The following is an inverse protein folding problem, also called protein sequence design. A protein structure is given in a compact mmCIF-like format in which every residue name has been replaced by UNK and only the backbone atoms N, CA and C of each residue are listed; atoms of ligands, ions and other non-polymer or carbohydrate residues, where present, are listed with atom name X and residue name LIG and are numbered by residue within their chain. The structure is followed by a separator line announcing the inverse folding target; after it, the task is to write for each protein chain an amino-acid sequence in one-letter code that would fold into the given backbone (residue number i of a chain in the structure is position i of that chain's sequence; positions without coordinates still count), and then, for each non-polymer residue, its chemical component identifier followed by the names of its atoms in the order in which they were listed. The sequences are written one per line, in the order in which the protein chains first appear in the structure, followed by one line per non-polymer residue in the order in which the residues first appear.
data_IF_427326368996
#
_entry.id   IF_427326368996
#
_cell.length_a   1.000
_cell.length_b   1.000
_cell.length_c   1.000
_cell.angle_alpha   90.00
_cell.angle_beta   90.00
_cell.angle_gamma   90.00
#
_symmetry.space_group_name_H-M   'P 1'
#
loop_
_entity.id
_entity.type
_entity.pdbx_description
1 polymer ?
#
# COMPACT_ATOMS: atom_id res chain seq x y z
N UNK A 1 -3.38 5.95 -1.92
CA UNK A 1 -2.29 5.18 -2.58
C UNK A 1 -1.08 6.17 -2.60
N UNK A 2 0.23 5.49 -2.08
CA UNK A 2 1.47 5.88 -2.05
C UNK A 2 2.63 5.09 -2.78
N UNK A 3 3.37 5.81 -3.76
CA UNK A 3 4.67 5.20 -4.24
C UNK A 3 5.24 5.73 -4.11
N UNK A 4 6.27 4.38 -4.08
CA UNK A 4 7.45 4.15 -3.80
C UNK A 4 8.68 3.42 -5.20
N UNK A 5 8.98 4.26 -5.20
CA UNK A 5 10.13 4.20 -6.66
C UNK A 5 11.81 4.92 -6.93
N UNK A 6 11.79 6.05 -5.95
CA UNK A 6 12.82 6.96 -5.87
C UNK A 6 14.01 5.56 -6.00
N UNK A 7 15.10 6.03 -7.05
CA UNK A 7 16.33 5.20 -6.73
C UNK A 7 16.05 3.72 -6.54
N UNK A 8 15.24 2.97 -6.99
CA UNK A 8 15.04 1.64 -6.96
C UNK A 8 14.65 1.28 -7.96
N UNK A 9 15.06 0.27 -8.15
CA UNK A 9 15.24 -0.62 -9.95
C UNK A 9 13.27 -0.71 -10.29
N UNK A 10 12.07 -0.78 -9.22
CA UNK A 10 11.22 -1.00 -9.60
C UNK A 10 10.03 -0.13 -8.96
N UNK A 11 8.92 -0.16 -9.27
CA UNK A 11 8.30 0.72 -8.16
C UNK A 11 6.85 -0.23 -7.55
N UNK A 12 7.19 0.63 -5.99
CA UNK A 12 6.53 -0.20 -5.08
C UNK A 12 5.10 0.47 -4.85
N UNK A 13 4.42 0.04 -3.71
CA UNK A 13 3.10 0.86 -3.70
C UNK A 13 2.83 0.11 -1.82
N UNK A 14 2.16 1.20 -1.71
CA UNK A 14 1.33 1.13 -0.37
C UNK A 14 -0.14 1.61 -0.56
N UNK A 15 -0.95 0.66 -0.71
CA UNK A 15 -2.36 0.87 -1.47
C UNK A 15 -3.44 1.30 -0.17
N UNK A 16 -4.05 2.33 0.19
CA UNK A 16 -4.92 2.46 1.23
C UNK A 16 -6.47 2.09 0.87
N UNK A 17 -7.45 1.41 0.58
CA UNK A 17 -8.50 1.81 0.74
C UNK A 17 -9.14 2.19 1.24
N UNK A 18 -10.58 3.01 1.00
CA UNK A 18 -11.58 3.28 1.71
C UNK A 18 -12.35 2.18 2.74
N UNK A 19 -11.68 2.59 4.11
CA UNK A 19 -12.78 1.71 4.72
C UNK A 19 -14.00 1.20 4.44
N UNK A 20 -15.46 2.41 3.91
CA UNK A 20 -16.37 1.93 3.40
C UNK A 20 -16.46 0.70 2.63
N UNK A 21 -15.35 1.14 1.30
CA UNK A 21 -15.47 -0.22 0.36
C UNK A 21 -14.90 -0.96 0.50
N UNK A 22 -13.78 -1.38 1.75
CA UNK A 22 -13.59 -2.73 1.90
C UNK A 22 -14.65 -3.37 3.24
N UNK A 23 -15.58 -2.53 3.98
CA UNK A 23 -16.65 -3.28 4.45
C UNK A 23 -17.80 -3.43 3.84
N UNK A 24 -18.06 -2.46 2.48
CA UNK A 24 -19.03 -2.92 1.51
C UNK A 24 -18.54 -4.34 0.53
N UNK A 25 -17.78 -4.46 0.45
CA UNK A 25 -17.15 -5.49 -0.46
C UNK A 25 -17.15 -6.90 0.28
N UNK A 26 -16.22 -6.28 1.36
CA UNK A 26 -15.92 -8.27 1.92
C UNK A 26 -17.02 -8.09 3.67
N UNK A 27 -17.70 -6.86 3.47
CA UNK A 27 -18.24 -7.02 4.60
C UNK A 27 -17.73 -7.11 6.38
N UNK A 28 -16.17 -6.44 6.23
CA UNK A 28 -15.32 -6.41 7.06
C UNK A 28 -16.26 -5.30 8.55
N UNK A 29 -15.90 -6.14 9.70
CA UNK A 29 -16.18 -5.61 10.77
C UNK A 29 -15.37 -4.29 10.95
N UNK A 30 -15.67 -3.43 12.41
CA UNK A 30 -14.78 -2.51 12.78
C UNK A 30 -13.37 -2.73 13.55
N UNK A 31 -13.28 -4.61 13.71
CA UNK A 31 -12.33 -4.67 14.76
C UNK A 31 -11.25 -5.23 13.73
N UNK A 32 -11.56 -5.02 12.59
CA UNK A 32 -10.28 -5.26 11.78
C UNK A 32 -9.88 -3.67 11.62
N UNK A 33 -10.47 -2.87 11.50
CA UNK A 33 -9.54 -1.80 11.52
C UNK A 33 -9.05 -1.19 12.64
N UNK A 34 -9.20 -1.80 14.06
CA UNK A 34 -8.90 -1.84 15.16
C UNK A 34 -7.74 -2.98 15.27
N UNK A 35 -7.28 -3.63 14.79
CA UNK A 35 -6.12 -4.41 14.58
C UNK A 35 -4.81 -3.93 14.65
N UNK A 36 -3.83 -3.93 15.57
CA UNK A 36 -2.65 -3.82 15.89
C UNK A 36 -2.04 -4.12 14.40
N UNK A 37 -2.00 -4.82 13.35
CA UNK A 37 -1.42 -5.37 12.25
C UNK A 37 -2.15 -3.93 11.10
N UNK A 38 -0.67 -3.80 10.78
CA UNK A 38 -1.19 -2.19 9.96
C UNK A 38 -1.15 -2.13 8.34
N UNK A 39 -1.09 -3.72 7.78
CA UNK A 39 -1.38 -4.12 6.53
C UNK A 39 -2.05 -5.21 6.43
N UNK A 40 -2.86 -5.50 5.22
CA UNK A 40 -3.47 -6.65 5.11
C UNK A 40 -3.00 -7.64 4.79
N UNK A 41 -3.36 -8.98 4.73
CA UNK A 41 -2.32 -9.78 4.37
C UNK A 41 -4.02 -10.67 3.96
N UNK A 42 -4.43 -10.57 3.61
CA UNK A 42 -5.75 -11.24 3.28
C UNK A 42 -5.94 -11.54 1.88
N UNK A 43 -5.39 -12.60 0.94
CA UNK A 43 -5.41 -12.60 -0.13
C UNK A 43 -7.05 -12.63 -0.97
N UNK A 44 -7.82 -12.47 -0.37
CA UNK A 44 -8.88 -11.77 -1.19
C UNK A 44 -9.13 -10.31 -1.61
N UNK A 45 -8.54 -9.60 0.12
CA UNK A 45 -8.50 -8.14 0.00
C UNK A 45 -7.23 -7.80 -1.67
N UNK A 46 -5.94 -8.46 -1.25
CA UNK A 46 -4.96 -8.34 -2.10
C UNK A 46 -5.30 -8.51 -3.68
N UNK A 47 -6.02 -9.52 -3.92
CA UNK A 47 -6.54 -10.14 -5.26
C UNK A 47 -7.32 -8.79 -5.90
N UNK A 48 -8.22 -8.45 -5.08
CA UNK A 48 -8.99 -7.44 -5.58
C UNK A 48 -8.46 -5.85 -5.79
N UNK A 49 -7.58 -5.71 -4.63
CA UNK A 49 -6.53 -4.57 -5.07
C UNK A 49 -5.81 -4.53 -6.13
N UNK A 50 -5.48 -5.95 -6.46
CA UNK A 50 -4.18 -6.66 -7.71
C UNK A 50 -4.98 -5.91 -8.45
N UNK A 51 -6.18 -6.74 -9.19
CA UNK A 51 -7.33 -6.39 -10.20
C UNK A 51 -7.35 -4.98 -10.66
N UNK A 52 -7.05 -4.40 -9.82
CA UNK A 52 -7.78 -2.74 -9.86
C UNK A 52 -6.37 -2.30 -10.28
N UNK A 53 -4.84 -2.83 -9.58
CA UNK A 53 -3.76 -1.98 -10.25
C UNK A 53 -3.83 -2.67 -11.78
N UNK A 54 -3.87 -4.04 -11.96
CA UNK A 54 -3.77 -4.87 -13.54
C UNK A 54 -4.63 -3.88 -14.18
N UNK A 55 -6.14 -3.36 -14.27
CA UNK A 55 -6.56 -2.70 -14.87
C UNK A 55 -6.00 -1.28 -15.29
N UNK A 56 -5.60 -0.99 -14.94
CA UNK A 56 -4.67 0.74 -14.78
C UNK A 56 -3.20 0.25 -15.25
N UNK A 57 -2.75 -0.15 -15.07
CA UNK A 57 -1.58 -0.52 -15.80
C UNK A 57 -1.21 -1.37 -16.80
N UNK A 58 -2.70 -1.60 -17.22
CA UNK A 58 -2.29 -2.23 -18.41
C UNK A 58 -2.16 -1.13 -19.65
N UNK A 59 -2.40 0.06 -19.69
CA UNK A 59 -1.59 0.78 -20.60
C UNK A 59 -0.32 1.83 -20.05
N UNK A 60 0.17 1.41 -18.93
CA UNK A 60 1.21 1.53 -18.43
C UNK A 60 2.79 0.88 -18.84
N UNK A 61 3.73 1.55 -18.75
CA UNK A 61 5.18 1.01 -19.35
C UNK A 61 5.71 0.14 -18.66
N UNK A 62 6.05 -0.97 -18.79
CA UNK A 62 7.13 -1.55 -17.67
C UNK A 62 7.76 -1.10 -16.70
N UNK A 63 8.10 -0.28 -16.88
CA UNK A 63 9.10 0.32 -15.66
C UNK A 63 7.96 1.49 -14.90
N UNK A 64 6.91 1.55 -15.57
CA UNK A 64 5.88 2.45 -14.38
C UNK A 64 4.78 1.86 -13.78
N UNK A 65 4.80 -0.14 -13.72
CA UNK A 65 4.13 -0.63 -13.43
C UNK A 65 4.69 -1.06 -11.68
N UNK A 66 3.54 -1.22 -10.82
CA UNK A 66 4.03 -1.82 -9.47
C UNK A 66 4.00 -3.19 -9.61
N UNK A 67 5.13 -3.52 -9.06
CA UNK A 67 5.86 -4.72 -8.71
C UNK A 67 5.26 -5.02 -8.13
N UNK A 68 5.37 -5.00 -6.67
CA UNK A 68 5.11 -5.30 -5.49
C UNK A 68 4.46 -4.31 -4.64
N UNK A 69 3.09 -4.46 -4.07
CA UNK A 69 2.51 -3.39 -3.18
C UNK A 69 1.71 -4.15 -1.62
N UNK A 70 1.47 -3.21 -0.76
CA UNK A 70 1.05 -3.90 0.14
C UNK A 70 -0.05 -2.75 0.55
N UNK A 71 -1.17 -3.81 1.14
CA UNK A 71 -2.68 -3.17 1.65
C UNK A 71 -2.70 -2.60 2.65
N UNK A 72 -2.30 -1.38 2.89
CA UNK A 72 -2.36 -0.71 4.53
C UNK A 72 -4.27 -0.83 4.72
N UNK A 73 -4.37 -0.88 6.10
CA UNK A 73 -5.73 -0.87 6.42
C UNK A 73 -6.51 0.03 6.58
N UNK A 74 -5.56 1.11 7.62
CA UNK A 74 -5.80 2.60 7.61
C UNK A 74 -5.43 3.31 6.74
N UNK A 75 -5.67 4.86 6.97
CA UNK A 75 -5.51 5.82 6.33
C UNK A 75 -4.16 6.15 7.09
N UNK A 76 -3.45 7.17 6.23
CA UNK A 76 -2.41 7.71 6.55
C UNK A 76 -3.48 8.70 7.57
N UNK A 77 -2.16 8.97 8.83
CA UNK A 77 -2.65 9.84 9.71
C UNK A 77 -1.69 10.96 10.04
N UNK A 78 -2.65 12.01 10.26
CA UNK A 78 -1.89 13.69 10.89
C UNK A 78 -1.30 13.33 12.35
N UNK A 79 -2.23 12.44 13.20
CA UNK A 79 -1.56 12.63 14.29
C UNK A 79 -0.19 11.51 14.32
N UNK A 80 -0.11 9.89 13.89
CA UNK A 80 1.18 9.61 13.49
C UNK A 80 2.36 10.57 13.02
N UNK A 81 1.97 11.79 12.04
CA UNK A 81 2.61 12.43 11.52
C UNK A 81 3.22 11.80 10.18
N UNK A 82 2.18 11.38 9.38
CA UNK A 82 2.56 10.38 8.45
C UNK A 82 2.26 11.86 7.21
N UNK A 83 0.81 12.53 7.47
CA UNK A 83 0.68 13.69 6.69
C UNK A 83 0.81 15.11 7.36
N UNK A 84 1.06 16.19 6.67
CA UNK A 84 0.80 17.42 6.94
C UNK A 84 -0.21 18.10 7.01
N UNK A 85 -0.28 19.44 8.39
CA UNK A 85 -1.72 19.48 8.25
C UNK A 85 -2.33 19.97 7.27
N UNK A 86 -1.85 20.25 6.25
CA UNK A 86 -2.11 20.58 4.87
C UNK A 86 -2.69 18.94 3.90
N UNK A 87 -3.09 17.75 4.68
CA UNK A 87 -2.95 16.28 4.14
C UNK A 87 -2.11 15.94 3.18
N UNK A 88 -0.95 16.62 2.69
CA UNK A 88 0.05 15.81 2.14
C UNK A 88 1.16 14.79 2.68
N UNK A 89 1.42 13.77 2.25
CA UNK A 89 1.89 12.83 2.58
C UNK A 89 3.37 13.11 2.94
N UNK A 90 4.14 13.26 4.12
CA UNK A 90 5.59 13.12 4.32
C UNK A 90 6.04 12.29 4.07
N UNK A 91 6.47 11.99 2.86
CA UNK A 91 7.10 10.71 2.03
C UNK A 91 8.40 10.31 3.12
N UNK A 92 9.28 11.19 3.85
CA UNK A 92 10.45 10.96 4.41
C UNK A 92 10.01 10.14 5.78
N UNK A 93 8.86 11.04 5.98
CA UNK A 93 8.21 9.63 7.42
C UNK A 93 7.50 8.55 7.24
N UNK A 94 7.01 8.77 6.14
CA UNK A 94 6.27 7.30 5.92
C UNK A 94 7.42 6.11 5.44
N UNK A 95 8.28 6.86 4.78
CA UNK A 95 9.39 5.68 4.26
C UNK A 95 10.14 5.51 5.43
N UNK A 96 10.44 6.34 6.25
CA UNK A 96 11.19 5.49 7.34
C UNK A 96 10.44 4.93 8.61
N UNK A 97 9.09 5.02 8.62
CA UNK A 97 8.33 4.48 9.79
C UNK A 97 7.91 3.06 9.14
N UNK A 98 7.83 2.89 7.38
CA UNK A 98 7.52 1.82 7.01
C UNK A 98 8.79 1.38 6.07
N UNK A 99 9.60 1.84 6.41
CA UNK A 99 10.81 1.21 6.14
C UNK A 99 11.35 -0.66 5.92
N UNK A 100 10.90 -0.65 7.10
CA UNK A 100 11.12 -2.56 7.23
C UNK A 100 9.82 -3.47 6.09
N UNK A 101 8.76 -3.09 6.30
CA UNK A 101 7.90 -3.43 5.51
C UNK A 101 8.10 -3.07 3.55
N UNK A 102 8.70 -2.14 3.58
CA UNK A 102 9.18 -1.21 1.97
C UNK A 102 10.84 -2.18 1.66
N UNK A 103 11.29 -2.66 2.46
CA UNK A 103 12.24 -3.45 2.10
C UNK A 103 11.87 -5.01 1.88
N UNK A 104 10.86 -5.19 2.77
CA UNK A 104 10.01 -6.59 2.51
C UNK A 104 10.20 -6.98 0.92
N UNK A 105 9.02 -6.10 0.93
CA UNK A 105 8.21 -6.10 -0.85
C UNK A 105 9.41 -5.81 -1.74
N UNK A 106 11.08 -4.90 -1.08
CA UNK A 106 11.89 -5.20 -2.43
C UNK A 106 12.66 -6.69 -1.94
N UNK A 107 12.87 -7.16 -0.83
CA UNK A 107 13.43 -8.29 -0.85
C UNK A 107 13.06 -10.05 -0.98
N UNK A 108 11.38 -9.64 -1.35
CA UNK A 108 10.87 -10.68 -1.90
C UNK A 108 10.80 -10.58 -3.37
N UNK A 109 10.93 -9.39 -3.68
CA UNK A 109 11.46 -9.24 -5.54
C UNK A 109 12.42 -10.05 -5.80
N UNK A 110 13.39 -9.63 -5.41
CA UNK A 110 15.18 -10.40 -5.20
C UNK A 110 14.85 -11.79 -5.54
N UNK A 111 14.24 -12.30 -4.50
CA UNK A 111 14.00 -14.05 -4.55
C UNK A 111 13.33 -14.86 -5.72
N UNK A 112 12.41 -13.86 -6.90
CA UNK A 112 11.94 -14.52 -7.56
C UNK A 112 12.25 -14.17 -8.69
N UNK A 113 13.82 -14.41 -9.41
CA UNK A 113 14.84 -14.11 -10.16
C UNK A 113 15.38 -15.69 -10.28
#
# INVERSE_FOLDING_TARGET
IFLIGDKREYITAIIVPSRETLQEVFKLKDEFFTDPNLFVEDPEIINWVNEDIRKLSGELAKFERIKHFKVKRNPFSIEDGELTPSMKAKRKVIEKKYADSIDAMYAEAVETE
#
